data_IF_726858184135
#
_entry.id   IF_726858184135
#
_cell.length_a   1.000
_cell.length_b   1.000
_cell.length_c   1.000
_cell.angle_alpha   90.00
_cell.angle_beta   90.00
_cell.angle_gamma   90.00
#
_symmetry.space_group_name_H-M   'P 1'
#
loop_
_entity.id
_entity.type
_entity.pdbx_description
1 polymer ?
#
# COMPACT_ATOMS: atom_id res chain seq x y z
N UNK A 1 -0.30 -7.67 -10.31
CA UNK A 1 1.46 -8.10 -9.44
C UNK A 1 2.11 -7.09 -10.19
N UNK A 2 2.29 -6.74 -11.29
CA UNK A 2 3.39 -5.75 -12.05
C UNK A 2 2.96 -4.78 -12.11
N UNK A 3 1.54 -3.63 -11.56
CA UNK A 3 1.64 -2.56 -11.79
C UNK A 3 2.03 -1.53 -11.40
N UNK A 4 2.26 -2.18 -9.47
CA UNK A 4 3.08 -1.14 -8.69
C UNK A 4 4.18 -1.45 -8.04
N UNK A 5 4.93 -2.47 -8.53
CA UNK A 5 6.30 -3.50 -8.26
C UNK A 5 7.22 -2.75 -8.38
N UNK A 6 7.35 -2.06 -9.45
CA UNK A 6 8.68 -1.16 -9.87
C UNK A 6 9.08 0.25 -9.46
N UNK A 7 7.89 0.65 -8.83
CA UNK A 7 7.66 2.04 -7.56
C UNK A 7 7.79 1.80 -6.34
N UNK A 8 7.28 0.40 -5.90
CA UNK A 8 7.77 0.11 -4.48
C UNK A 8 9.22 -0.52 -4.54
N UNK A 9 9.79 -0.86 -5.69
CA UNK A 9 11.23 -1.53 -5.37
C UNK A 9 12.09 -0.01 -5.25
N UNK A 10 11.38 1.28 -6.21
CA UNK A 10 12.70 2.26 -6.17
C UNK A 10 12.21 3.33 -4.41
N UNK A 11 10.72 2.72 -4.14
CA UNK A 11 11.06 3.53 -3.08
C UNK A 11 11.33 2.72 -1.65
N UNK A 12 11.95 1.52 -1.69
CA UNK A 12 12.57 0.80 -0.90
C UNK A 12 11.05 0.26 -0.23
N UNK A 13 9.79 -0.20 -0.34
CA UNK A 13 8.44 -0.37 0.44
C UNK A 13 7.85 -1.97 -0.15
N UNK A 14 7.76 -2.67 0.85
CA UNK A 14 7.41 -3.89 0.91
C UNK A 14 5.83 -3.70 0.31
N UNK A 15 5.03 -4.50 -0.13
CA UNK A 15 4.04 -4.54 -1.07
C UNK A 15 3.10 -5.87 -0.90
N UNK A 16 1.95 -5.78 -0.83
CA UNK A 16 0.87 -7.22 -1.44
C UNK A 16 -0.38 -7.16 -2.19
N UNK A 17 -0.12 -8.19 -3.00
CA UNK A 17 -1.34 -7.82 -4.13
C UNK A 17 -2.29 -9.24 -3.34
N UNK A 18 -3.42 -8.75 -3.37
CA UNK A 18 -4.65 -9.40 -2.72
C UNK A 18 -5.85 -9.74 -3.97
N UNK A 19 -6.38 -10.56 -4.11
CA UNK A 19 -7.09 -10.86 -5.35
C UNK A 19 -8.86 -10.75 -4.24
N UNK A 20 -9.46 -9.66 -3.80
CA UNK A 20 -10.52 -10.13 -3.11
C UNK A 20 -9.47 -10.28 -1.69
N UNK A 21 -10.42 -10.70 -0.76
CA UNK A 21 -10.17 -10.82 0.46
C UNK A 21 -9.04 -11.36 0.86
N UNK A 22 -7.84 -11.48 1.88
CA UNK A 22 -6.65 -11.88 2.22
C UNK A 22 -7.48 -12.82 3.08
N UNK A 23 -6.34 -13.82 2.91
CA UNK A 23 -6.92 -15.14 3.62
C UNK A 23 -6.38 -15.19 4.85
N UNK A 24 -6.67 -15.83 6.18
CA UNK A 24 -6.29 -15.57 7.06
C UNK A 24 -4.75 -15.68 7.65
N UNK A 25 -4.07 -16.62 6.93
CA UNK A 25 -2.61 -16.95 6.81
C UNK A 25 -1.70 -15.94 6.19
N UNK A 26 -2.40 -15.10 4.86
CA UNK A 26 -1.83 -14.12 4.10
C UNK A 26 -1.72 -12.52 5.38
N UNK A 27 -2.81 -12.17 5.73
CA UNK A 27 -3.02 -11.35 6.90
C UNK A 27 -2.23 -11.82 8.23
N UNK A 28 -1.73 -13.12 8.38
CA UNK A 28 -0.90 -13.43 9.45
C UNK A 28 0.54 -13.37 9.39
N UNK A 29 1.12 -13.30 7.59
CA UNK A 29 2.01 -13.21 7.74
C UNK A 29 2.58 -11.70 6.97
N UNK A 30 1.68 -10.77 7.19
CA UNK A 30 1.50 -9.68 6.53
C UNK A 30 1.86 -8.91 8.30
N UNK A 31 0.85 -9.71 9.53
CA UNK A 31 0.74 -8.91 10.73
C UNK A 31 2.06 -9.32 11.46
N UNK A 32 3.13 -10.41 11.11
CA UNK A 32 4.09 -10.50 11.41
C UNK A 32 5.12 -10.02 11.34
N UNK A 33 5.18 -9.40 9.99
CA UNK A 33 6.45 -8.80 9.28
C UNK A 33 6.49 -7.19 9.67
N UNK A 34 5.28 -6.73 9.80
CA UNK A 34 4.33 -5.26 10.45
C UNK A 34 4.95 -5.79 12.14
N UNK A 35 4.81 -6.47 12.69
CA UNK A 35 5.24 -6.43 14.43
C UNK A 35 6.83 -6.49 14.39
N UNK A 36 8.07 -7.33 13.44
CA UNK A 36 8.59 -7.76 13.57
C UNK A 36 9.43 -5.86 13.50
N UNK A 37 8.67 -4.86 12.44
CA UNK A 37 9.43 -3.42 12.62
C UNK A 37 8.99 -2.82 13.63
N UNK A 38 7.57 -3.20 14.29
CA UNK A 38 7.01 -2.03 15.62
C UNK A 38 8.08 -2.74 16.50
N UNK A 39 8.24 -3.99 16.69
CA UNK A 39 9.25 -4.46 18.15
C UNK A 39 11.05 -3.91 18.08
N UNK A 40 11.48 -3.63 16.68
CA UNK A 40 12.46 -2.57 16.26
C UNK A 40 12.13 -0.57 16.71
N UNK A 41 11.41 -0.42 17.15
CA UNK A 41 10.75 0.91 17.80
C UNK A 41 10.19 1.67 16.61
N UNK A 42 10.12 0.94 15.30
CA UNK A 42 9.31 1.54 14.29
C UNK A 42 8.03 1.65 14.03
N UNK A 43 7.71 3.19 13.75
CA UNK A 43 6.34 3.12 13.14
C UNK A 43 5.81 2.20 12.00
N UNK A 44 5.07 1.98 12.00
CA UNK A 44 4.38 1.07 10.42
C UNK A 44 3.16 1.20 9.96
N UNK A 45 3.05 2.15 8.68
CA UNK A 45 1.73 3.06 8.30
C UNK A 45 1.72 2.15 6.71
N UNK A 46 0.57 1.31 7.19
CA UNK A 46 0.06 0.27 5.59
C UNK A 46 -0.66 1.56 4.49
N UNK A 47 -0.29 1.83 3.88
CA UNK A 47 -1.34 2.01 2.64
C UNK A 47 -1.92 1.35 1.79
N UNK A 48 -3.51 1.16 1.60
CA UNK A 48 -3.88 0.06 1.34
C UNK A 48 -4.65 0.93 0.13
N UNK A 49 -4.44 0.36 -0.97
CA UNK A 49 -5.29 0.65 -2.48
C UNK A 49 -6.32 -0.30 -2.63
N UNK A 50 -7.46 -0.32 -2.66
CA UNK A 50 -8.66 -1.07 -3.32
C UNK A 50 -9.77 -0.35 -4.00
N UNK A 51 -10.66 -1.58 -4.30
CA UNK A 51 -11.81 -0.35 -5.01
C UNK A 51 -13.27 0.16 -4.41
N UNK A 52 -13.86 1.37 -4.89
CA UNK A 52 -14.80 1.93 -4.87
C UNK A 52 -16.19 1.25 -4.72
N UNK A 53 -16.31 0.24 -4.03
CA UNK A 53 -17.46 -0.50 -4.48
C UNK A 53 -17.96 -1.33 -2.56
N UNK A 54 -19.04 -1.94 -2.67
CA UNK A 54 -19.38 -2.37 -0.86
C UNK A 54 -18.25 -3.50 -0.56
N UNK A 55 -17.88 -4.04 -1.25
CA UNK A 55 -16.73 -5.57 -1.03
C UNK A 55 -15.75 -4.30 -0.74
N UNK A 56 -14.94 -3.59 -1.89
CA UNK A 56 -13.68 -3.16 -1.64
C UNK A 56 -13.39 -1.54 -0.03
N UNK A 57 -14.61 -1.58 0.33
CA UNK A 57 -14.27 -0.83 1.76
C UNK A 57 -15.07 -1.85 2.58
N UNK A 58 -15.98 -2.76 2.21
CA UNK A 58 -15.23 -3.87 3.66
C UNK A 58 -14.16 -4.41 3.64
N UNK A 59 -13.56 -4.42 2.52
CA UNK A 59 -12.19 -5.62 2.73
C UNK A 59 -11.12 -4.35 3.39
N UNK A 60 -11.03 -3.25 3.19
CA UNK A 60 -10.39 -2.08 3.70
C UNK A 60 -10.48 -1.89 5.61
N UNK A 61 -11.58 -1.96 5.84
CA UNK A 61 -12.60 -2.23 7.51
C UNK A 61 -11.24 -4.17 7.77
N UNK A 62 -12.06 -5.23 6.91
CA UNK A 62 -11.60 -6.19 7.36
C UNK A 62 -10.17 -6.67 7.42
N UNK A 63 -8.70 -5.82 6.62
CA UNK A 63 -7.83 -6.18 6.92
C UNK A 63 -7.51 -5.36 7.86
N UNK A 64 -7.83 -3.61 8.16
CA UNK A 64 -7.26 -3.43 8.87
C UNK A 64 -7.58 -3.80 10.23
N UNK A 65 -8.77 -4.12 10.58
CA UNK A 65 -9.58 -4.92 12.12
C UNK A 65 -8.54 -6.25 11.86
N UNK A 66 -8.38 -6.62 11.52
CA UNK A 66 -7.30 -8.50 11.17
C UNK A 66 -6.12 -8.23 11.87
N UNK A 67 -5.95 -6.99 11.10
CA UNK A 67 -4.09 -6.71 11.02
C UNK A 67 -4.14 -6.57 12.57
N UNK A 68 -4.65 -5.83 13.40
CA UNK A 68 -5.03 -5.31 14.66
C UNK A 68 -5.01 -6.03 15.60
N UNK A 69 -5.89 -7.67 15.24
CA UNK A 69 -6.15 -8.52 16.03
C UNK A 69 -5.28 -9.11 15.85
N UNK A 70 -4.33 -9.19 15.25
CA UNK A 70 -2.78 -10.39 15.28
C UNK A 70 -2.16 -9.84 15.64
N UNK A 71 -1.70 -8.43 15.46
CA UNK A 71 -0.39 -7.71 16.75
C UNK A 71 -1.06 -7.75 18.21
N UNK A 72 -2.31 -7.37 18.49
CA UNK A 72 -3.23 -7.68 19.86
C UNK A 72 -2.86 -8.78 20.24
N UNK A 73 -2.61 -10.25 19.59
CA UNK A 73 -2.84 -11.48 19.84
C UNK A 73 -1.02 -11.61 20.37
N UNK A 74 -0.21 -11.10 19.49
CA UNK A 74 1.56 -10.86 19.47
C UNK A 74 2.13 -10.47 20.77
N UNK A 75 0.96 -9.61 21.55
CA UNK A 75 1.17 -8.45 22.49
C UNK A 75 2.03 -7.66 22.01
N UNK A 76 1.70 -6.85 20.66
CA UNK A 76 2.35 -5.83 20.21
C UNK A 76 1.75 -4.52 19.95
N UNK A 77 2.16 -3.81 20.73
CA UNK A 77 1.12 -2.16 20.36
C UNK A 77 0.54 -1.78 19.62
N UNK A 78 -0.21 -1.80 19.44
CA UNK A 78 -1.12 -1.04 18.36
C UNK A 78 -1.08 0.44 18.07
N UNK A 79 -0.91 1.21 18.93
CA UNK A 79 -0.26 2.61 18.51
C UNK A 79 0.77 2.98 17.47
N UNK A 80 1.64 2.00 17.25
CA UNK A 80 2.62 2.12 15.91
C UNK A 80 2.27 1.44 14.73
N UNK A 81 1.09 1.43 14.76
CA UNK A 81 0.52 0.81 13.49
C UNK A 81 -0.68 1.94 13.08
N UNK A 82 -0.46 2.44 11.72
CA UNK A 82 -1.35 3.41 10.95
C UNK A 82 -2.14 2.55 9.98
N UNK A 83 -3.27 2.56 9.94
CA UNK A 83 -3.81 2.27 8.24
C UNK A 83 -4.31 3.50 7.26
N UNK A 84 -3.59 3.34 6.80
CA UNK A 84 -4.26 4.36 5.63
C UNK A 84 -5.49 4.02 4.20
N UNK A 85 -6.29 4.17 3.91
CA UNK A 85 -7.06 3.94 2.16
C UNK A 85 -6.69 5.07 1.49
N UNK A 86 -5.75 4.98 0.43
CA UNK A 86 -5.11 5.93 -0.36
C UNK A 86 -5.48 6.04 -1.62
N UNK A 87 -6.12 5.01 -1.74
CA UNK A 87 -6.27 5.06 -3.15
C UNK A 87 -7.96 5.02 -3.78
N UNK A 88 -8.45 5.45 -4.66
CA UNK A 88 -10.32 4.99 -5.02
C UNK A 88 -11.05 5.65 -3.95
N UNK A 89 -10.62 6.60 -3.11
CA UNK A 89 -11.94 7.58 -2.35
C UNK A 89 -12.76 8.07 -3.14
N UNK A 90 -14.08 8.70 -2.51
CA UNK A 90 -15.00 8.80 -3.21
C UNK A 90 -14.68 10.45 -4.41
N UNK A 91 -13.58 11.74 -3.08
CA UNK A 91 -13.73 12.43 -3.67
C UNK A 91 -12.08 12.15 -5.10
N UNK A 92 -11.58 11.49 -4.95
CA UNK A 92 -10.42 11.01 -6.35
C UNK A 92 -11.24 10.39 -7.14
N UNK A 93 -12.76 9.81 -7.26
CA UNK A 93 -13.62 9.53 -8.20
C UNK A 93 -14.62 10.75 -9.00
N UNK A 94 -15.04 11.61 -7.90
CA UNK A 94 -15.08 13.09 -8.26
C UNK A 94 -14.15 13.99 -8.77
N UNK A 95 -12.75 14.36 -9.16
CA UNK A 95 -11.55 14.53 -9.06
C UNK A 95 -11.66 14.24 -10.47
N UNK A 96 -11.49 13.07 -10.83
CA UNK A 96 -10.62 12.19 -11.88
C UNK A 96 -11.87 12.11 -12.98
N UNK A 97 -12.80 12.52 -12.64
CA UNK A 97 -14.47 12.19 -13.26
C UNK A 97 -14.64 10.39 -14.25
N UNK A 98 -14.21 9.97 -12.94
CA UNK A 98 -14.20 8.26 -13.48
C UNK A 98 -15.18 8.35 -13.55
N UNK A 99 -15.33 7.18 -14.72
CA UNK A 99 -16.48 6.14 -15.30
C UNK A 99 -16.65 5.58 -14.57
N UNK A 100 -18.28 5.21 -14.21
CA UNK A 100 -18.52 4.00 -12.77
C UNK A 100 -19.32 2.86 -13.57
N UNK A 101 -18.59 1.71 -13.36
CA UNK A 101 -19.44 0.67 -12.93
C UNK A 101 -20.65 0.38 -12.25
N UNK A 102 -21.54 -0.29 -12.69
CA UNK A 102 -22.88 -0.70 -11.74
C UNK A 102 -23.00 -1.97 -10.69
N UNK A 103 -23.29 -1.47 -9.79
CA UNK A 103 -23.09 -2.35 -8.51
C UNK A 103 -24.12 -3.19 -8.69
N UNK A 104 -23.65 -4.82 -8.38
CA UNK A 104 -24.86 -5.69 -8.58
C UNK A 104 -25.27 -5.70 -7.28
N UNK A 105 -26.90 -5.51 -7.52
CA UNK A 105 -27.59 -5.39 -6.92
C UNK A 105 -28.15 -6.05 -5.61
N UNK A 106 -27.27 -7.60 -5.67
CA UNK A 106 -27.69 -8.19 -5.02
C UNK A 106 -26.61 -8.90 -3.32
N UNK A 107 -25.57 -7.71 -3.31
CA UNK A 107 -24.86 -7.71 -2.08
C UNK A 107 -25.47 -7.16 -0.49
N UNK A 108 -25.74 -7.99 0.02
CA UNK A 108 -26.44 -7.71 1.75
C UNK A 108 -25.70 -6.09 2.06
N UNK A 109 -24.66 -6.20 2.29
CA UNK A 109 -23.65 -4.89 2.09
C UNK A 109 -23.68 -3.59 1.17
N UNK A 110 -24.36 -4.08 0.28
CA UNK A 110 -24.95 -2.64 -0.63
C UNK A 110 -26.02 -1.97 0.27
N UNK A 111 -26.85 -2.13 1.35
CA UNK A 111 -27.66 -0.62 1.71
C UNK A 111 -26.95 -0.06 2.04
N UNK A 112 -25.86 0.11 2.53
CA UNK A 112 -25.43 1.13 3.42
C UNK A 112 -24.64 2.44 2.24
N UNK A 113 -23.81 1.34 1.30
CA UNK A 113 -22.68 1.58 0.10
C UNK A 113 -24.35 2.64 -0.61
N UNK A 114 -25.35 2.03 -1.09
CA UNK A 114 -26.19 2.19 -1.81
C UNK A 114 -27.01 3.90 -1.50
N UNK A 115 -26.74 4.10 -0.46
CA UNK A 115 -27.63 5.09 0.71
C UNK A 115 -26.57 6.50 0.40
N UNK A 116 -25.11 6.05 0.63
CA UNK A 116 -24.41 7.08 0.17
C UNK A 116 -23.70 7.59 -0.78
N UNK A 117 -23.33 5.84 -2.00
CA UNK A 117 -22.85 6.78 -3.49
C UNK A 117 -24.15 6.57 -4.23
N UNK A 118 -24.88 5.58 -3.98
CA UNK A 118 -25.83 5.18 -4.95
C UNK A 118 -25.15 3.83 -5.50
N UNK A 119 -25.70 3.66 -6.92
CA UNK A 119 -26.00 2.42 -7.58
C UNK A 119 -24.09 2.12 -8.36
N UNK A 120 -23.67 3.03 -8.15
CA UNK A 120 -22.32 3.29 -9.09
C UNK A 120 -21.56 2.54 -7.92
N UNK A 121 -20.34 2.18 -9.11
CA UNK A 121 -19.28 1.48 -8.37
C UNK A 121 -17.75 1.64 -9.37
N UNK A 122 -16.80 2.07 -8.66
CA UNK A 122 -15.36 2.36 -9.76
C UNK A 122 -14.69 1.35 -8.76
N UNK A 123 -13.67 0.66 -10.10
CA UNK A 123 -12.65 -0.29 -9.73
C UNK A 123 -11.22 0.38 -9.80
N UNK A 124 -9.94 -0.33 -9.51
CA UNK A 124 -8.90 0.20 -9.40
C UNK A 124 -8.62 0.64 -10.88
N UNK A 125 -8.36 -0.39 -11.95
CA UNK A 125 -8.56 -0.14 -13.15
C UNK A 125 -9.11 0.86 -13.67
N UNK A 126 -10.04 1.66 -13.23
CA UNK A 126 -10.73 2.79 -13.94
C UNK A 126 -9.54 4.16 -13.59
N UNK A 127 -8.34 3.82 -12.73
CA UNK A 127 -6.93 4.73 -12.92
C UNK A 127 -6.12 4.55 -13.53
N UNK A 128 -5.41 5.61 -14.07
CA UNK A 128 -4.04 5.48 -14.72
C UNK A 128 -3.03 5.22 -14.00
N UNK A 129 -2.08 4.40 -14.25
CA UNK A 129 -0.95 3.86 -13.53
C UNK A 129 -0.50 4.96 -13.13
N UNK A 130 -0.28 6.02 -14.02
CA UNK A 130 0.70 6.88 -13.37
C UNK A 130 -0.01 7.66 -12.21
N UNK A 131 -0.95 8.03 -11.98
CA UNK A 131 -2.16 8.80 -10.79
C UNK A 131 -2.18 7.44 -9.34
N UNK A 132 -1.93 5.75 -10.37
CA UNK A 132 -1.91 5.18 -8.78
C UNK A 132 -0.16 5.50 -8.07
N UNK A 133 0.61 5.57 -8.88
CA UNK A 133 2.23 6.31 -8.89
C UNK A 133 1.91 7.28 -8.34
N UNK A 134 0.96 8.31 -8.53
CA UNK A 134 1.69 9.61 -7.69
C UNK A 134 1.21 9.24 -6.41
N UNK A 135 -0.24 8.44 -6.15
CA UNK A 135 -0.97 8.57 -4.72
C UNK A 135 -0.23 7.62 -4.00
N UNK A 136 0.78 6.38 -4.37
CA UNK A 136 1.76 5.85 -3.84
C UNK A 136 3.21 6.73 -3.27
N UNK A 137 3.78 7.35 -4.24
CA UNK A 137 4.61 8.59 -3.67
C UNK A 137 4.09 9.47 -2.72
N UNK A 138 3.26 10.06 -3.04
CA UNK A 138 2.96 10.91 -1.80
C UNK A 138 2.22 10.64 -1.08
N UNK A 139 1.79 9.33 -0.60
CA UNK A 139 1.87 9.16 0.98
C UNK A 139 2.93 8.65 1.62
N UNK A 140 4.39 8.29 0.62
CA UNK A 140 5.15 7.71 1.13
C UNK A 140 6.05 9.09 1.44
N UNK A 141 6.05 10.29 0.51
CA UNK A 141 7.03 11.40 0.66
C UNK A 141 6.26 12.07 1.84
N UNK A 142 4.98 12.34 2.11
CA UNK A 142 4.41 12.43 3.12
C UNK A 142 4.60 12.29 4.66
N UNK A 143 5.58 10.91 4.77
CA UNK A 143 5.72 10.55 6.04
C UNK A 143 7.79 9.66 6.44
N UNK A 144 8.39 9.99 5.05
CA UNK A 144 9.72 9.68 5.32
C UNK A 144 10.01 10.93 5.25
N UNK A 145 11.93 10.48 5.79
CA UNK A 145 12.66 11.81 5.87
C UNK A 145 13.60 11.73 4.45
N UNK A 146 13.30 12.54 4.01
CA UNK A 146 13.89 12.66 2.68
C UNK A 146 15.08 12.89 2.69
N UNK A 147 15.35 13.62 3.53
CA UNK A 147 17.26 13.76 3.63
C UNK A 147 18.01 13.11 3.90
N UNK A 148 17.40 12.24 5.09
CA UNK A 148 18.29 10.52 5.57
C UNK A 148 17.78 9.73 4.41
N UNK A 149 17.15 9.77 3.20
CA UNK A 149 16.92 8.95 2.21
C UNK A 149 17.55 9.01 1.40
N UNK A 150 18.18 10.74 0.81
CA UNK A 150 19.28 11.03 0.33
C UNK A 150 20.15 11.01 0.41
N UNK A 151 20.57 11.10 1.69
CA UNK A 151 22.28 10.56 2.43
C UNK A 151 22.32 9.23 2.31
N UNK A 152 21.57 8.28 2.41
CA UNK A 152 21.28 6.76 2.30
C UNK A 152 22.07 6.64 0.68
N UNK A 153 20.89 7.30 0.40
CA UNK A 153 21.13 7.05 -1.77
C UNK A 153 22.43 7.18 -2.23
N UNK A 154 22.87 8.42 -1.97
CA UNK A 154 24.38 9.09 -1.99
C UNK A 154 25.75 8.37 -1.79
N UNK A 155 25.41 7.57 -0.58
CA UNK A 155 26.29 6.88 0.32
C UNK A 155 26.13 5.23 -0.69
N UNK A 156 25.16 4.33 -1.17
CA UNK A 156 24.79 4.01 -2.03
C UNK A 156 25.67 3.83 -3.47
N UNK A 157 25.61 4.79 -3.82
CA UNK A 157 26.10 5.54 -4.71
C UNK A 157 27.81 5.49 -5.17
N UNK A 158 28.06 6.00 -3.99
CA UNK A 158 29.61 5.89 -3.73
C UNK A 158 29.89 4.48 -3.80
N UNK A 159 29.41 3.89 -2.98
CA UNK A 159 30.09 2.17 -3.08
C UNK A 159 29.71 1.61 -4.59
N UNK A 160 28.76 2.06 -5.08
CA UNK A 160 28.72 0.89 -6.38
C UNK A 160 29.44 2.01 -7.37
N UNK A 161 29.82 3.14 -7.12
CA UNK A 161 31.43 3.61 -7.93
C UNK A 161 32.48 2.68 -7.63
N UNK A 162 32.75 2.91 -6.53
CA UNK A 162 34.15 1.83 -5.80
C UNK A 162 33.83 0.65 -6.18
N UNK A 163 33.04 0.13 -5.70
CA UNK A 163 32.71 -1.66 -6.81
C UNK A 163 32.82 -1.86 -8.07
N UNK A 164 32.11 -0.83 -9.03
CA UNK A 164 33.09 -0.55 -10.47
C UNK A 164 34.43 -0.65 -10.63
N UNK A 165 35.00 0.12 -10.31
CA UNK A 165 36.22 1.04 -10.57
C UNK A 165 36.75 -0.46 -10.24
N UNK A 166 36.66 -1.17 -9.08
CA UNK A 166 37.18 -2.52 -8.38
C UNK A 166 37.23 -3.63 -9.36
N UNK A 167 36.04 -3.86 -9.74
CA UNK A 167 35.77 -4.63 -11.47
C UNK A 167 36.32 -4.42 -12.70
N UNK A 168 35.81 -2.96 -12.96
CA UNK A 168 36.83 -2.90 -14.10
C UNK A 168 38.21 -2.89 -14.33
N UNK A 169 39.04 -2.83 -12.94
CA UNK A 169 40.65 -3.00 -12.32
C UNK A 169 40.63 -4.74 -12.36
N UNK A 170 39.98 -5.95 -12.18
CA UNK A 170 40.33 -7.10 -12.32
C UNK A 170 39.83 -7.77 -13.40
N UNK A 171 39.12 -6.61 -14.44
CA UNK A 171 38.43 -7.32 -15.83
C UNK A 171 39.92 -7.26 -16.93
N UNK A 172 40.66 -6.22 -16.02
CA UNK A 172 41.94 -5.70 -17.20
C UNK A 172 43.09 -6.58 -16.76
N UNK A 173 42.90 -7.80 -15.91
CA UNK A 173 44.17 -8.46 -15.34
C UNK A 173 44.05 -10.32 -16.12
#
# INVERSE_FOLDING_TARGET
VGVIMGLCHELDIPYLSGRGYLSASEMWQASRRIGDWINQGYKFKLIHLGDHDPSGLNMSVDTKDRIREFLKINNIAEDNFEFERAALNYDQVQKYKLFPNYAKKTDTRAKEYLSKFGSKCWELDALHTEVINGIIQESVLRIRDNDKWNEAKNLENEYRDELRKIAEELELE
#
